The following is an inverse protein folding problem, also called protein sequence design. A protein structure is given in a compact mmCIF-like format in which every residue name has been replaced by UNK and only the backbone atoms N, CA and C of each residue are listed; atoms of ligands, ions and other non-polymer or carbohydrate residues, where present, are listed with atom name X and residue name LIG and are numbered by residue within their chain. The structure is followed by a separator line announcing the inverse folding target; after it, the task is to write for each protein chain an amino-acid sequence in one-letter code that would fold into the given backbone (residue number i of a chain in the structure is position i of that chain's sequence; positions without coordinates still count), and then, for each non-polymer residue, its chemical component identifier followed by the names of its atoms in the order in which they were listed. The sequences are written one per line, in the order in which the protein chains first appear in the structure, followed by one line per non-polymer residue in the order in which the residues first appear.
data_IF_031749708781
#
_entry.id   IF_031749708781
#
_cell.length_a   1.000
_cell.length_b   1.000
_cell.length_c   1.000
_cell.angle_alpha   90.00
_cell.angle_beta   90.00
_cell.angle_gamma   90.00
#
_symmetry.space_group_name_H-M   'P 1'
#
loop_
_entity.id
_entity.type
_entity.pdbx_description
1 polymer ?
#
# COMPACT_ATOMS: atom_id res chain seq x y z
N UNK A 1 34.43 5.24 2.17
CA UNK A 1 34.39 6.76 1.01
C UNK A 1 33.92 6.28 -0.59
N UNK A 2 33.34 7.49 -0.92
CA UNK A 2 32.98 7.29 -2.42
C UNK A 2 33.59 8.34 -2.91
N UNK A 3 33.48 8.49 -4.41
CA UNK A 3 33.52 9.83 -5.19
C UNK A 3 32.40 10.17 -5.74
N UNK A 4 32.01 11.53 -5.59
CA UNK A 4 31.00 12.62 -6.14
C UNK A 4 31.46 13.73 -6.32
N UNK A 5 30.75 14.53 -7.85
CA UNK A 5 31.36 15.45 -7.82
C UNK A 5 32.59 16.02 -8.49
N UNK A 6 32.99 14.56 -8.50
CA UNK A 6 35.01 14.86 -8.52
C UNK A 6 35.84 15.39 -7.24
N UNK A 7 35.17 14.91 -5.77
CA UNK A 7 35.45 15.08 -4.40
C UNK A 7 35.14 13.47 -4.03
N UNK A 8 36.40 13.34 -2.93
CA UNK A 8 36.12 11.68 -2.70
C UNK A 8 35.67 12.51 -1.08
N UNK A 9 34.55 11.70 -0.48
CA UNK A 9 33.51 11.88 0.41
C UNK A 9 33.96 11.04 1.14
N UNK A 10 34.20 10.85 2.85
CA UNK A 10 34.60 9.96 3.53
C UNK A 10 32.51 9.81 4.46
N UNK A 11 32.61 8.51 4.16
CA UNK A 11 31.52 8.26 4.93
C UNK A 11 31.78 6.82 5.38
N UNK A 12 31.86 6.66 6.70
CA UNK A 12 31.90 5.89 7.33
C UNK A 12 31.06 4.75 7.53
N UNK A 13 29.63 4.97 7.57
CA UNK A 13 28.44 4.20 7.28
C UNK A 13 27.63 4.20 6.10
N UNK A 14 28.38 4.12 5.15
CA UNK A 14 28.20 3.71 3.60
C UNK A 14 27.45 2.23 3.81
N UNK A 15 28.47 1.42 4.26
CA UNK A 15 27.90 0.06 4.51
C UNK A 15 26.65 0.05 4.91
N UNK A 16 25.80 0.83 5.79
CA UNK A 16 24.30 0.27 5.79
C UNK A 16 23.68 1.02 5.06
N UNK A 17 23.82 1.10 3.71
CA UNK A 17 23.14 1.35 3.07
C UNK A 17 22.84 -0.16 2.06
N UNK A 18 23.51 -0.86 2.68
CA UNK A 18 23.34 -2.52 2.09
C UNK A 18 22.61 -3.56 3.16
N UNK A 19 21.08 -2.70 2.85
CA UNK A 19 20.35 -3.52 3.72
C UNK A 19 19.77 -4.58 4.12
N UNK A 20 20.95 -5.51 3.39
CA UNK A 20 20.44 -7.30 3.31
C UNK A 20 21.92 -7.78 3.62
N UNK A 21 22.85 -6.88 3.80
CA UNK A 21 24.10 -7.27 4.72
C UNK A 21 24.02 -7.75 6.21
N UNK A 22 24.38 -8.64 6.35
CA UNK A 22 24.18 -9.25 7.78
C UNK A 22 24.38 -8.83 8.57
N UNK A 23 25.70 -7.89 8.92
CA UNK A 23 26.07 -6.94 9.60
C UNK A 23 24.93 -5.96 9.84
N UNK A 24 24.85 -5.38 8.96
CA UNK A 24 23.67 -4.22 9.18
C UNK A 24 21.96 -4.90 9.66
N UNK A 25 21.75 -6.06 9.05
CA UNK A 25 20.89 -6.81 10.06
C UNK A 25 20.85 -6.87 11.69
N UNK A 26 22.01 -7.73 12.03
CA UNK A 26 22.33 -7.35 13.21
C UNK A 26 22.49 -6.80 13.95
N UNK A 27 23.18 -5.36 13.42
CA UNK A 27 23.41 -4.04 14.29
C UNK A 27 22.05 -3.45 14.28
N UNK A 28 20.76 -3.64 13.49
CA UNK A 28 19.66 -3.60 13.45
C UNK A 28 18.93 -3.76 14.78
N UNK A 29 19.12 -5.25 14.80
CA UNK A 29 18.23 -6.03 15.70
C UNK A 29 18.72 -5.95 17.11
N UNK A 30 20.07 -5.61 17.62
CA UNK A 30 20.54 -5.25 18.30
C UNK A 30 20.37 -3.36 19.40
N UNK A 31 19.88 -2.44 17.81
CA UNK A 31 19.16 -1.36 18.85
C UNK A 31 17.87 -1.59 18.63
N UNK A 32 17.09 -2.27 17.96
CA UNK A 32 15.98 -2.71 18.34
C UNK A 32 15.68 -3.16 19.96
N UNK A 33 16.46 -4.18 20.10
CA UNK A 33 16.11 -4.74 21.63
C UNK A 33 17.04 -3.50 22.60
N UNK A 34 17.62 -3.11 22.12
CA UNK A 34 17.90 -1.83 23.19
C UNK A 34 16.98 -0.90 23.65
N UNK A 35 16.56 -0.46 22.60
CA UNK A 35 15.44 0.20 22.53
C UNK A 35 14.02 -0.40 23.19
N UNK A 36 13.63 -1.32 22.80
CA UNK A 36 12.68 -2.22 23.10
C UNK A 36 12.96 -2.68 25.38
N UNK A 37 14.14 -2.25 25.26
CA UNK A 37 14.63 -2.35 26.81
C UNK A 37 14.61 -1.25 27.59
N UNK A 38 14.48 -0.28 26.82
CA UNK A 38 14.65 1.31 27.78
C UNK A 38 12.95 2.16 27.39
N UNK A 39 12.42 1.55 26.38
CA UNK A 39 10.44 1.86 26.47
C UNK A 39 9.78 0.53 26.90
N UNK A 40 9.76 -0.33 27.32
CA UNK A 40 8.85 -1.38 27.40
C UNK A 40 9.03 -1.39 28.84
N UNK A 41 8.28 -0.11 29.39
CA UNK A 41 8.08 0.07 31.20
C UNK A 41 6.59 -0.01 31.38
N UNK A 42 6.31 0.29 32.62
CA UNK A 42 4.77 0.85 33.21
C UNK A 42 4.48 2.00 32.22
N UNK A 43 4.95 2.44 32.18
CA UNK A 43 4.46 4.23 32.04
C UNK A 43 3.84 3.78 30.28
N UNK A 44 5.33 3.00 29.24
CA UNK A 44 4.81 2.78 28.07
C UNK A 44 3.25 1.75 27.86
N UNK A 45 3.24 0.93 28.81
CA UNK A 45 1.61 -0.23 28.85
C UNK A 45 0.88 0.87 28.87
N UNK A 46 0.47 1.97 30.09
CA UNK A 46 -0.49 2.32 30.21
C UNK A 46 -0.59 3.66 29.03
N UNK A 47 0.24 4.36 27.91
CA UNK A 47 -0.12 5.15 26.61
C UNK A 47 -0.56 3.96 26.14
N UNK A 48 0.12 3.39 26.05
CA UNK A 48 0.08 2.43 24.76
C UNK A 48 -2.04 1.60 24.98
N UNK A 49 -1.86 2.01 25.85
CA UNK A 49 -3.69 1.06 26.47
C UNK A 49 -4.26 2.00 25.74
N UNK A 50 -4.23 3.97 26.19
CA UNK A 50 -4.84 4.85 26.33
C UNK A 50 -4.74 4.99 24.60
N UNK A 51 -3.63 4.85 24.01
CA UNK A 51 -3.79 5.40 22.27
C UNK A 51 -4.18 4.11 21.65
N UNK A 52 -4.83 2.63 22.05
CA UNK A 52 -5.12 1.55 21.40
C UNK A 52 -6.96 1.74 21.73
N UNK A 53 -7.18 2.47 22.86
CA UNK A 53 -8.65 2.29 23.31
C UNK A 53 -9.24 3.84 22.35
N UNK A 54 -8.38 4.68 22.06
CA UNK A 54 -8.67 5.70 21.19
C UNK A 54 -9.16 5.47 19.99
N UNK A 55 -7.95 4.68 19.32
CA UNK A 55 -7.90 4.29 18.12
C UNK A 55 -8.71 3.31 17.23
N UNK A 56 -9.67 2.76 19.01
CA UNK A 56 -10.57 1.31 18.92
C UNK A 56 -12.25 2.05 18.32
N UNK A 57 -11.90 3.46 17.80
CA UNK A 57 -14.10 3.68 17.64
C UNK A 57 -13.58 3.46 16.51
N UNK A 58 -15.20 3.64 16.03
CA UNK A 58 -15.93 3.56 14.60
C UNK A 58 -15.50 4.33 14.11
N UNK A 59 -15.32 4.27 12.55
CA UNK A 59 -14.94 5.19 11.58
C UNK A 59 -15.53 4.90 10.63
N UNK A 60 -15.99 6.40 9.76
CA UNK A 60 -16.96 6.40 8.62
C UNK A 60 -15.97 7.34 7.89
N UNK A 61 -16.09 7.08 6.30
CA UNK A 61 -15.01 8.05 5.88
C UNK A 61 -16.30 9.34 5.77
N UNK A 62 -15.39 10.17 5.08
CA UNK A 62 -16.70 11.32 4.66
C UNK A 62 -17.59 11.08 3.53
N UNK A 63 -17.40 10.41 2.46
CA UNK A 63 -18.33 9.54 1.20
C UNK A 63 -19.79 8.83 1.94
N UNK A 64 -19.68 8.41 3.45
CA UNK A 64 -20.30 7.66 3.88
C UNK A 64 -21.80 8.80 4.00
N UNK A 65 -21.44 10.03 4.43
CA UNK A 65 -22.45 11.24 4.23
C UNK A 65 -22.32 12.02 2.97
N UNK A 66 -21.84 12.02 2.22
CA UNK A 66 -22.12 12.37 0.81
C UNK A 66 -23.31 11.67 0.02
N UNK A 67 -24.52 12.17 -0.35
CA UNK A 67 -25.73 11.37 -0.76
C UNK A 67 -25.02 11.33 -2.46
N UNK A 68 -24.25 11.39 -3.17
CA UNK A 68 -23.84 11.38 -4.46
C UNK A 68 -22.76 10.40 -4.33
N UNK A 69 -21.95 9.84 -3.39
CA UNK A 69 -21.15 8.51 -3.34
C UNK A 69 -22.04 7.41 -2.80
N UNK A 70 -21.67 6.19 -4.02
CA UNK A 70 -22.39 5.15 -3.96
C UNK A 70 -21.44 4.13 -3.13
N UNK A 71 -20.36 4.45 -2.36
CA UNK A 71 -19.03 4.11 -2.26
C UNK A 71 -18.45 4.62 -0.94
N UNK A 72 -17.47 4.10 0.34
CA UNK A 72 -17.45 4.21 1.56
C UNK A 72 -16.51 3.53 2.21
N UNK A 73 -15.37 4.02 3.03
CA UNK A 73 -14.71 3.60 4.42
C UNK A 73 -15.12 3.21 5.15
N UNK A 74 -15.33 2.02 5.66
CA UNK A 74 -15.68 2.09 7.26
C UNK A 74 -14.48 1.06 8.32
N UNK A 75 -14.20 1.22 9.39
CA UNK A 75 -13.84 0.26 10.66
C UNK A 75 -14.69 0.74 12.02
N UNK A 76 -14.85 -0.79 11.93
CA UNK A 76 -15.31 -1.23 13.34
C UNK A 76 -14.89 -0.63 14.77
N UNK A 77 -13.75 -0.25 14.52
CA UNK A 77 -12.40 0.26 15.57
C UNK A 77 -11.89 -1.33 16.26
N UNK A 78 -12.31 -2.68 15.69
CA UNK A 78 -11.69 -3.45 15.48
C UNK A 78 -10.87 -4.20 14.64
N UNK A 79 -10.80 -3.99 13.63
CA UNK A 79 -10.25 -3.91 12.56
C UNK A 79 -8.81 -3.06 12.45
N UNK A 80 -8.16 -4.04 11.47
CA UNK A 80 -6.68 -3.44 11.38
C UNK A 80 -6.93 -2.76 10.40
N UNK A 81 -7.69 -2.73 8.68
CA UNK A 81 -7.73 -1.77 8.21
C UNK A 81 -9.45 -1.70 7.34
N UNK A 82 -9.69 -0.38 7.27
CA UNK A 82 -10.61 0.26 6.60
C UNK A 82 -11.37 -0.60 5.41
N UNK A 83 -12.23 -1.03 5.61
CA UNK A 83 -13.33 -1.88 4.57
C UNK A 83 -13.58 -0.89 3.80
N UNK A 84 -14.23 -1.40 2.27
CA UNK A 84 -14.13 -0.81 1.26
C UNK A 84 -16.03 -1.35 1.47
N UNK A 85 -17.09 -0.36 1.50
CA UNK A 85 -18.27 -0.96 1.43
C UNK A 85 -19.26 -0.24 0.44
N UNK A 86 -20.05 -1.17 -0.20
CA UNK A 86 -20.94 -0.42 -1.23
C UNK A 86 -22.53 0.01 -0.15
N UNK A 87 -22.78 1.19 -0.65
CA UNK A 87 -23.97 2.11 0.43
C UNK A 87 -25.38 1.49 0.18
N UNK A 88 -25.50 1.24 -0.78
CA UNK A 88 -27.04 0.22 -0.99
C UNK A 88 -27.88 -0.19 -0.70
N UNK A 89 -27.04 -1.62 -0.01
CA UNK A 89 -26.41 -2.64 0.54
C UNK A 89 -25.99 -2.81 1.80
N UNK A 90 -24.81 -2.30 1.84
CA UNK A 90 -23.92 -2.15 2.86
C UNK A 90 -23.13 -3.44 2.60
N UNK A 91 -22.82 -3.80 1.26
CA UNK A 91 -22.37 -4.97 0.88
C UNK A 91 -20.88 -4.60 0.94
N UNK A 92 -20.04 -5.53 1.48
CA UNK A 92 -18.52 -4.86 2.05
C UNK A 92 -17.44 -5.74 0.17
N UNK A 93 -17.10 -4.68 -0.16
CA UNK A 93 -16.62 -5.29 -1.31
C UNK A 93 -15.02 -5.36 -1.55
N UNK A 94 -14.44 -4.88 -0.77
CA UNK A 94 -12.99 -4.67 -0.34
C UNK A 94 -12.62 -5.31 1.13
N UNK A 95 -12.15 -6.06 1.60
CA UNK A 95 -11.72 -6.51 3.09
C UNK A 95 -10.38 -6.35 3.22
N UNK A 96 -9.25 -5.56 3.34
CA UNK A 96 -8.35 -6.15 3.00
C UNK A 96 -7.77 -7.02 4.50
N UNK A 97 -8.19 -7.13 5.59
CA UNK A 97 -8.13 -7.83 6.39
C UNK A 97 -8.42 -9.61 6.33
N UNK A 98 -8.76 -9.69 5.15
CA UNK A 98 -8.84 -11.28 4.95
C UNK A 98 -7.61 -11.62 3.75
N UNK A 99 -7.17 -10.42 3.48
CA UNK A 99 -5.90 -11.07 2.07
C UNK A 99 -4.54 -11.56 2.28
N UNK A 100 -4.49 -11.47 3.92
CA UNK A 100 -3.33 -12.00 4.24
C UNK A 100 -3.19 -12.32 6.14
N UNK A 101 -2.99 -13.81 6.34
CA UNK A 101 -2.83 -14.30 7.74
C UNK A 101 -2.10 -13.18 8.84
N UNK A 102 -1.00 -12.17 8.02
CA UNK A 102 -0.55 -11.43 9.20
C UNK A 102 -0.78 -9.68 9.04
N UNK A 103 -2.06 -9.89 8.39
CA UNK A 103 -2.86 -8.64 7.59
C UNK A 103 -1.96 -7.63 7.46
N UNK A 104 -0.30 -7.65 6.99
CA UNK A 104 0.24 -6.59 6.08
C UNK A 104 -0.19 -6.19 4.76
N UNK A 105 -1.01 -6.71 4.20
CA UNK A 105 -1.42 -6.33 2.96
C UNK A 105 -2.53 -4.86 3.58
N UNK A 106 -2.29 -3.93 2.52
CA UNK A 106 -3.26 -2.70 2.66
C UNK A 106 -3.68 -2.63 1.41
N UNK A 107 -5.00 -2.14 1.66
CA UNK A 107 -5.38 -0.80 0.38
C UNK A 107 -5.47 0.26 0.11
N UNK A 108 -4.22 0.70 -1.19
CA UNK A 108 -3.86 1.52 -1.07
C UNK A 108 -4.11 2.99 -1.80
N UNK A 109 -5.07 2.11 -3.23
CA UNK A 109 -5.77 2.69 -3.88
C UNK A 109 -7.13 2.35 -4.18
N UNK A 110 -8.41 3.30 -4.89
CA UNK A 110 -9.23 2.45 -5.63
C UNK A 110 -9.74 3.17 -6.53
N UNK A 111 -10.31 2.83 -7.58
CA UNK A 111 -10.59 3.79 -8.57
C UNK A 111 -12.01 3.06 -8.96
N UNK A 112 -13.28 3.51 -9.35
CA UNK A 112 -14.19 2.79 -9.95
C UNK A 112 -14.08 3.27 -11.75
N UNK A 113 -14.67 2.08 -12.42
CA UNK A 113 -14.39 3.04 -13.68
C UNK A 113 -15.97 3.53 -14.02
N UNK A 114 -16.39 4.25 -15.10
CA UNK A 114 -17.01 5.51 -15.32
C UNK A 114 -19.01 4.52 -15.46
N UNK A 115 -18.88 3.71 -15.73
CA UNK A 115 -20.28 2.65 -15.69
C UNK A 115 -20.44 1.42 -14.46
N UNK A 116 -19.64 1.88 -13.50
CA UNK A 116 -19.64 1.38 -12.09
C UNK A 116 -19.66 -0.48 -12.41
N UNK A 117 -19.21 -0.75 -13.37
CA UNK A 117 -19.05 -2.22 -13.60
C UNK A 117 -17.23 -2.75 -12.69
N UNK A 118 -16.35 -2.47 -13.46
CA UNK A 118 -15.13 -2.60 -12.27
C UNK A 118 -14.24 -1.73 -11.57
N UNK A 119 -14.23 -2.26 -10.47
CA UNK A 119 -12.87 -1.78 -9.86
C UNK A 119 -11.78 -2.20 -9.55
N UNK A 120 -10.79 -0.67 -9.96
CA UNK A 120 -9.51 -1.17 -9.81
C UNK A 120 -9.03 -1.12 -8.97
N UNK A 121 -8.16 -1.43 -7.93
CA UNK A 121 -7.57 -1.09 -6.64
C UNK A 121 -5.98 -1.65 -6.65
N UNK A 122 -5.59 -0.64 -6.26
CA UNK A 122 -3.88 -1.05 -5.29
C UNK A 122 -3.49 -1.40 -4.15
N UNK A 123 -3.07 -2.61 -3.98
CA UNK A 123 -2.49 -3.25 -2.82
C UNK A 123 -0.99 -2.93 -2.54
N UNK A 124 -0.59 -2.73 -1.19
CA UNK A 124 0.97 -2.55 -0.77
C UNK A 124 0.88 -3.65 0.47
N UNK A 125 1.85 -4.33 0.56
CA UNK A 125 2.86 -5.27 1.57
C UNK A 125 3.61 -4.60 2.14
N UNK A 126 3.15 -4.78 3.72
CA UNK A 126 4.10 -3.96 4.91
C UNK A 126 4.64 -2.44 4.51
N UNK A 127 3.58 -1.94 3.98
CA UNK A 127 3.80 -0.51 3.72
C UNK A 127 5.07 0.19 2.47
N UNK A 128 4.87 -0.84 1.86
CA UNK A 128 6.34 -1.00 0.66
C UNK A 128 5.63 0.31 -0.44
N UNK A 129 6.19 1.22 -0.76
CA UNK A 129 6.20 1.77 -2.21
C UNK A 129 5.52 0.97 -3.47
N UNK A 130 5.91 0.10 -3.59
CA UNK A 130 5.85 -1.10 -4.40
C UNK A 130 4.16 -1.95 -4.37
N UNK A 131 3.54 -1.38 -5.16
CA UNK A 131 2.23 -1.95 -5.24
C UNK A 131 1.99 -2.54 -6.45
N UNK A 132 0.61 -3.54 -6.95
CA UNK A 132 -0.05 -4.52 -7.22
C UNK A 132 -1.49 -3.99 -7.57
N UNK A 133 -1.86 -3.47 -8.54
CA UNK A 133 -3.27 -3.21 -9.22
C UNK A 133 -4.07 -4.64 -9.47
N UNK A 134 -5.42 -4.37 -8.70
CA UNK A 134 -5.94 -5.72 -8.72
C UNK A 134 -7.38 -4.92 -9.30
N UNK A 135 -8.12 -5.60 -10.44
CA UNK A 135 -9.44 -5.29 -11.07
C UNK A 135 -10.41 -6.40 -10.87
N UNK A 136 -11.18 -5.86 -9.72
CA UNK A 136 -12.90 -6.86 -9.87
C UNK A 136 -13.80 -6.57 -11.12
N UNK A 137 -14.24 -7.01 -11.51
CA UNK A 137 -16.20 -7.10 -12.17
C UNK A 137 -16.59 -7.44 -11.00
N UNK A 138 -17.33 -6.23 -10.79
CA UNK A 138 -18.56 -6.11 -9.60
C UNK A 138 -19.91 -6.92 -10.22
N UNK A 139 -20.09 -7.41 -11.36
CA UNK A 139 -20.91 -7.83 -11.93
C UNK A 139 -20.94 -9.39 -11.52
N UNK A 140 -19.78 -9.86 -11.83
CA UNK A 140 -19.11 -10.81 -11.77
C UNK A 140 -19.10 -11.67 -10.35
N UNK A 141 -18.21 -10.57 -9.71
CA UNK A 141 -18.01 -10.90 -8.25
C UNK A 141 -16.54 -11.43 -8.37
N UNK A 142 -15.79 -11.10 -9.35
CA UNK A 142 -14.39 -11.81 -9.52
C UNK A 142 -13.47 -11.09 -10.04
N UNK A 143 -11.89 -11.22 -9.52
CA UNK A 143 -10.78 -10.86 -9.89
C UNK A 143 -10.62 -10.76 -11.50
N UNK A 144 -10.19 -10.26 -13.05
CA UNK A 144 -9.74 -9.99 -13.66
C UNK A 144 -8.24 -11.18 -13.55
N UNK A 145 -7.76 -12.17 -14.77
CA UNK A 145 -6.64 -12.92 -14.45
C UNK A 145 -5.52 -12.24 -14.51
N UNK A 146 -5.63 -11.38 -15.23
CA UNK A 146 -4.36 -10.00 -15.24
C UNK A 146 -4.32 -9.11 -14.36
N UNK A 147 -3.06 -8.70 -12.93
CA UNK A 147 -3.19 -7.86 -12.40
C UNK A 147 -1.38 -7.04 -12.71
N UNK A 148 -1.52 -5.89 -12.61
CA UNK A 148 -0.43 -4.78 -13.19
C UNK A 148 0.55 -5.00 -11.75
N UNK A 149 1.35 -5.47 -11.82
CA UNK A 149 2.57 -5.46 -10.79
C UNK A 149 3.71 -3.88 -11.15
N UNK A 150 4.30 -3.97 -9.77
CA UNK A 150 5.71 -3.06 -9.97
C UNK A 150 5.07 -1.52 -10.37
N UNK A 151 3.69 -1.38 -9.71
CA UNK A 151 3.03 0.05 -9.86
C UNK A 151 3.92 1.04 -7.92
N UNK A 152 4.57 1.91 -8.64
CA UNK A 152 4.91 3.00 -7.68
C UNK A 152 4.64 4.24 -8.09
N UNK A 153 4.09 5.17 -6.66
CA UNK A 153 3.35 6.41 -6.99
C UNK A 153 2.84 6.78 -7.94
N UNK A 154 1.40 6.19 -7.88
CA UNK A 154 0.06 6.00 -9.05
C UNK A 154 -0.80 6.49 -8.52
N UNK A 155 -1.95 6.95 -9.42
CA UNK A 155 -3.03 7.31 -9.19
C UNK A 155 -3.79 5.81 -10.82
N UNK A 156 -4.97 5.43 -10.48
CA UNK A 156 -5.47 4.38 -11.31
C UNK A 156 -6.92 5.65 -11.37
N UNK A 157 -6.40 5.87 -13.18
CA UNK A 157 -7.29 7.08 -14.04
C UNK A 157 -8.05 6.34 -15.30
N UNK A 158 -9.25 6.31 -14.94
CA UNK A 158 -10.16 5.11 -16.15
C UNK A 158 -10.27 6.57 -16.90
N UNK A 159 -10.96 5.45 -18.42
CA UNK A 159 -10.72 6.22 -19.59
C UNK A 159 -12.56 6.59 -19.44
N UNK A 160 -12.83 7.65 -20.24
CA UNK A 160 -14.16 7.38 -20.41
C UNK A 160 -15.57 6.75 -20.59
N UNK A 161 -14.89 5.82 -21.51
CA UNK A 161 -15.87 4.62 -22.39
C UNK A 161 -15.12 3.07 -21.63
N UNK A 162 -14.73 3.41 -20.20
CA UNK A 162 -14.70 2.28 -19.15
C UNK A 162 -13.94 0.99 -19.80
N UNK A 163 -12.87 1.14 -20.68
CA UNK A 163 -11.93 0.13 -21.67
C UNK A 163 -10.91 0.54 -20.96
N UNK A 164 -10.39 1.21 -19.61
CA UNK A 164 -9.31 0.51 -19.41
C UNK A 164 -9.18 2.10 -18.37
N UNK A 165 -7.49 1.87 -18.22
CA UNK A 165 -7.15 2.71 -17.30
C UNK A 165 -5.87 3.27 -17.43
N UNK A 166 -4.91 4.34 -17.02
CA UNK A 166 -4.04 5.08 -17.19
C UNK A 166 -3.10 4.84 -15.52
N UNK A 167 -2.33 4.77 -15.62
CA UNK A 167 -1.39 4.52 -14.51
C UNK A 167 0.06 4.93 -14.83
N UNK A 168 0.88 4.91 -13.73
CA UNK A 168 2.44 4.96 -14.04
C UNK A 168 3.11 3.96 -13.40
N UNK A 169 3.94 3.57 -14.23
CA UNK A 169 4.85 2.38 -13.98
C UNK A 169 6.99 2.81 -13.93
N UNK A 170 7.31 2.29 -13.12
CA UNK A 170 8.66 2.45 -13.15
C UNK A 170 9.45 1.36 -13.42
N UNK A 171 10.73 1.31 -14.24
CA UNK A 171 11.28 0.11 -14.50
C UNK A 171 12.00 -1.25 -13.17
N UNK A 172 11.90 -2.19 -13.42
CA UNK A 172 11.67 -2.87 -12.34
C UNK A 172 13.30 -2.76 -11.78
N UNK A 173 13.39 -2.71 -10.64
CA UNK A 173 14.80 -2.98 -9.88
C UNK A 173 15.07 -4.22 -9.84
N UNK A 174 16.35 -4.44 -9.34
CA UNK A 174 16.49 -5.71 -9.56
C UNK A 174 16.41 -6.07 -8.20
N UNK A 175 16.06 -7.44 -7.63
CA UNK A 175 15.22 -7.69 -6.44
C UNK A 175 15.91 -7.43 -5.49
N UNK A 176 17.79 -7.67 -5.14
CA UNK A 176 18.38 -7.41 -3.94
C UNK A 176 18.19 -5.62 -3.81
N UNK A 177 18.03 -4.67 -4.86
CA UNK A 177 18.24 -3.47 -5.02
C UNK A 177 16.53 -3.02 -4.62
N UNK A 178 15.25 -3.63 -4.62
CA UNK A 178 13.79 -3.21 -4.97
C UNK A 178 13.81 -1.95 -3.99
N UNK A 179 13.98 -2.30 -2.75
CA UNK A 179 14.05 -1.30 -1.51
C UNK A 179 14.63 0.30 -1.57
N UNK A 180 16.36 -0.19 -2.02
CA UNK A 180 17.45 1.02 -2.35
C UNK A 180 17.46 2.04 -3.43
N UNK A 181 16.76 0.94 -4.20
CA UNK A 181 17.43 1.73 -5.94
C UNK A 181 16.66 2.78 -6.07
N UNK A 182 17.20 4.15 -7.28
CA UNK A 182 16.47 5.62 -7.08
C UNK A 182 15.45 4.94 -8.08
N UNK A 183 13.86 5.62 -8.04
CA UNK A 183 12.84 5.42 -8.72
C UNK A 183 13.05 6.29 -10.02
N UNK A 184 13.82 6.03 -11.13
CA UNK A 184 14.09 6.76 -12.45
C UNK A 184 13.30 6.51 -13.57
N UNK A 185 12.91 7.03 -14.48
CA UNK A 185 11.90 7.14 -15.86
C UNK A 185 10.82 6.60 -15.77
N UNK A 186 10.06 6.95 -14.73
CA UNK A 186 8.72 6.60 -14.84
C UNK A 186 8.11 7.26 -16.04
N UNK A 187 6.88 6.16 -16.78
CA UNK A 187 6.28 6.02 -17.52
C UNK A 187 4.47 6.09 -17.46
N UNK A 188 3.96 6.32 -18.21
CA UNK A 188 2.47 6.62 -18.46
C UNK A 188 2.27 4.93 -19.07
N UNK A 189 0.92 4.39 -18.64
CA UNK A 189 1.15 2.84 -19.32
C UNK A 189 -0.26 3.37 -19.31
N UNK A 190 -0.80 2.23 -19.81
CA UNK A 190 -2.75 1.63 -20.40
C UNK A 190 -2.89 0.62 -20.29
N UNK A 191 -3.50 0.14 -18.85
CA UNK A 191 -4.32 -1.06 -18.80
C UNK A 191 -5.37 -1.16 -19.61
N UNK A 192 -5.69 -2.18 -20.69
CA UNK A 192 -6.87 -2.08 -21.75
C UNK A 192 -7.57 -3.68 -21.13
N UNK A 193 -9.02 -3.00 -20.73
CA UNK A 193 -9.87 -4.33 -20.23
C UNK A 193 -10.11 -5.56 -21.31
N UNK A 194 -9.84 -5.39 -22.86
CA UNK A 194 -10.20 -6.45 -23.76
C UNK A 194 -9.25 -7.42 -23.78
N UNK A 195 -7.86 -6.80 -23.93
CA UNK A 195 -6.71 -7.53 -24.17
C UNK A 195 -5.76 -8.04 -22.46
N UNK A 196 -6.31 -7.58 -21.74
CA UNK A 196 -6.02 -7.81 -20.22
C UNK A 196 -4.39 -7.43 -20.94
N UNK A 197 -4.21 -6.45 -21.29
CA UNK A 197 -2.36 -5.88 -21.46
C UNK A 197 -1.98 -4.43 -21.06
#
# INVERSE_FOLDING_TARGET
SYEAHGETIEDPYLYMEQCQDKEVIEWSDQQNAFTNKYLMNSKFGEIFKEISEAYSSEYFSMSYFDEESNYFYYNSGSNQHNQYIRKSDNEVILNPDSWSDDQTLNLANVSLSPDERFLAYSISDGGVDWRTIIITDLQTKKDLTTQVDEVKFSSITWDQDSKGFYFNKYPKPAEQNRLCEQSLNAAIYYFDLETEE
#
